data_IF_212808113157
#
_entry.id   IF_212808113157
#
_cell.length_a   1.000
_cell.length_b   1.000
_cell.length_c   1.000
_cell.angle_alpha   90.00
_cell.angle_beta   90.00
_cell.angle_gamma   90.00
#
_symmetry.space_group_name_H-M   'P 1'
#
loop_
_entity.id
_entity.type
_entity.pdbx_description
1 polymer ?
#
# COMPACT_ATOMS: atom_id res chain seq x y z
N UNK A 1 4.00 11.46 19.91
CA UNK A 1 3.60 12.25 18.43
C UNK A 1 2.72 13.26 18.93
N UNK A 2 3.49 14.13 18.43
CA UNK A 2 2.13 15.51 18.34
C UNK A 2 0.95 15.19 16.93
N UNK A 3 -0.40 15.13 16.97
CA UNK A 3 -1.06 14.42 16.23
C UNK A 3 -1.44 15.24 15.28
N UNK A 4 -0.40 15.70 14.80
CA UNK A 4 -0.46 16.45 13.28
C UNK A 4 -1.23 15.49 12.15
N UNK A 5 -1.57 16.09 10.91
CA UNK A 5 -1.72 15.97 9.69
C UNK A 5 -0.87 15.53 9.00
N UNK A 6 -1.11 13.89 8.79
CA UNK A 6 -0.02 13.64 7.24
C UNK A 6 -0.77 13.50 6.17
N UNK A 7 0.28 13.95 5.40
CA UNK A 7 -0.07 13.86 3.77
C UNK A 7 -2.06 14.51 3.73
N UNK A 8 -2.69 14.09 3.18
CA UNK A 8 -4.28 14.46 3.19
C UNK A 8 -5.21 13.76 3.57
N UNK A 9 -4.80 13.49 5.36
CA UNK A 9 -5.57 13.39 6.18
C UNK A 9 -6.98 14.09 6.60
N UNK A 10 -6.73 15.58 6.32
CA UNK A 10 -7.77 16.40 6.47
C UNK A 10 -8.84 15.57 5.88
N UNK A 11 -8.91 15.00 4.82
CA UNK A 11 -9.87 14.01 4.31
C UNK A 11 -11.00 13.14 4.33
N UNK A 12 -10.00 12.72 6.12
CA UNK A 12 -10.59 11.47 6.53
C UNK A 12 -11.57 11.95 8.28
N UNK A 13 -10.86 12.90 8.03
CA UNK A 13 -11.16 13.12 9.49
C UNK A 13 -12.55 14.51 9.69
N UNK A 14 -12.21 14.88 8.30
CA UNK A 14 -13.60 15.80 8.34
C UNK A 14 -14.71 15.61 7.32
N UNK A 15 -14.99 14.28 7.09
CA UNK A 15 -15.99 13.76 6.30
C UNK A 15 -16.56 12.99 6.99
N UNK A 16 -17.77 13.08 6.85
CA UNK A 16 -18.92 11.51 7.02
C UNK A 16 -18.62 10.21 6.76
N UNK A 17 -18.22 8.80 7.12
CA UNK A 17 -18.26 7.84 6.34
C UNK A 17 -19.17 7.10 6.41
N UNK A 18 -20.27 6.77 5.92
CA UNK A 18 -21.27 6.08 5.99
C UNK A 18 -21.43 4.22 6.25
N UNK A 19 -21.66 3.66 7.37
CA UNK A 19 -21.90 2.58 7.78
C UNK A 19 -22.46 1.31 6.64
N UNK A 20 -23.14 1.90 5.92
CA UNK A 20 -23.68 1.51 5.09
C UNK A 20 -23.11 0.33 4.00
N UNK A 21 -22.27 -0.60 4.08
CA UNK A 21 -21.61 -1.29 3.62
C UNK A 21 -22.22 -2.05 2.07
N UNK A 22 -23.74 -2.09 1.81
CA UNK A 22 -24.50 -2.54 0.74
C UNK A 22 -24.54 -1.11 -0.14
N UNK A 23 -24.44 -0.28 0.09
CA UNK A 23 -24.38 1.17 -0.59
C UNK A 23 -23.39 1.40 -1.30
N UNK A 24 -21.83 0.86 -0.43
CA UNK A 24 -20.67 1.37 -0.89
C UNK A 24 -20.65 0.14 -1.68
N UNK A 25 -21.36 -1.26 -2.08
CA UNK A 25 -20.61 -2.17 -2.91
C UNK A 25 -21.32 -1.29 -4.13
N UNK A 26 -22.38 -0.77 -4.24
CA UNK A 26 -23.36 -0.06 -5.73
C UNK A 26 -22.69 0.98 -5.90
N UNK A 27 -22.03 2.14 -5.31
CA UNK A 27 -21.30 3.20 -5.28
C UNK A 27 -19.52 3.15 -5.72
N UNK A 28 -19.41 2.55 -4.93
CA UNK A 28 -17.42 2.33 -4.85
C UNK A 28 -17.16 3.66 -4.51
N UNK A 29 -15.76 3.95 -4.39
CA UNK A 29 -15.19 4.74 -2.79
C UNK A 29 -15.72 6.11 -3.80
N UNK A 30 -15.84 6.62 -4.38
CA UNK A 30 -15.81 7.82 -5.21
C UNK A 30 -17.21 8.45 -5.71
N UNK A 31 -18.03 7.93 -5.95
CA UNK A 31 -19.83 8.55 -6.47
C UNK A 31 -20.13 9.71 -6.02
N UNK A 32 -19.59 9.87 -4.11
CA UNK A 32 -19.72 11.15 -3.53
C UNK A 32 -18.78 12.25 -3.85
N UNK A 33 -18.27 12.30 -4.87
CA UNK A 33 -16.67 12.83 -5.21
C UNK A 33 -16.84 13.20 -7.21
N UNK A 34 -17.84 12.89 -7.34
CA UNK A 34 -17.41 12.82 -9.17
C UNK A 34 -16.34 12.43 -9.58
N UNK A 35 -15.23 11.37 -9.71
CA UNK A 35 -14.25 11.21 -9.73
C UNK A 35 -14.33 9.34 -9.74
N UNK A 36 -14.34 9.03 -10.24
CA UNK A 36 -14.10 6.99 -10.45
C UNK A 36 -12.92 6.83 -10.29
N UNK A 37 -12.05 6.92 -9.66
CA UNK A 37 -10.14 6.47 -9.82
C UNK A 37 -10.19 5.23 -9.04
N UNK A 38 -10.83 4.53 -8.27
CA UNK A 38 -10.84 3.25 -7.99
C UNK A 38 -12.15 2.70 -7.17
N UNK A 39 -12.68 0.76 -7.31
CA UNK A 39 -13.32 0.46 -6.26
C UNK A 39 -13.24 -0.62 -5.57
N UNK A 40 -13.55 0.77 -4.13
CA UNK A 40 -12.68 -0.36 -3.05
C UNK A 40 -13.74 -0.52 -1.76
N UNK A 41 -14.97 -1.26 -2.32
CA UNK A 41 -15.82 -0.96 -1.01
C UNK A 41 -15.91 -1.37 0.08
N UNK A 42 -15.14 -2.52 0.58
CA UNK A 42 -14.90 -2.28 1.68
C UNK A 42 -13.45 -1.82 2.81
N UNK A 43 -12.87 -1.14 1.67
CA UNK A 43 -11.75 0.18 2.89
C UNK A 43 -12.66 0.96 2.52
N UNK A 44 -13.74 1.60 2.26
CA UNK A 44 -14.54 3.33 2.53
C UNK A 44 -15.28 2.15 4.05
N UNK A 45 -16.23 1.25 3.93
CA UNK A 45 -16.78 0.27 4.95
C UNK A 45 -15.49 1.14 6.29
N UNK A 46 -14.61 0.15 6.45
CA UNK A 46 -13.77 0.03 7.36
C UNK A 46 -13.06 1.71 7.81
N UNK A 47 -13.34 2.61 6.92
CA UNK A 47 -13.18 4.53 7.35
C UNK A 47 -14.26 4.60 7.90
N UNK A 48 -15.51 4.10 7.71
CA UNK A 48 -16.72 4.33 8.35
C UNK A 48 -16.68 3.82 9.82
N UNK A 49 -16.52 2.76 9.80
CA UNK A 49 -15.77 1.72 11.40
C UNK A 49 -15.30 3.00 12.36
N UNK A 50 -13.94 2.99 11.54
CA UNK A 50 -13.55 3.45 12.32
C UNK A 50 -13.79 5.33 12.95
N UNK A 51 -13.90 5.59 11.73
CA UNK A 51 -14.70 7.25 12.47
C UNK A 51 -15.74 6.92 13.66
N UNK A 52 -16.71 5.86 13.45
CA UNK A 52 -17.94 5.77 14.38
C UNK A 52 -17.28 5.53 15.89
N UNK A 53 -15.54 4.65 15.86
CA UNK A 53 -15.03 4.76 17.07
C UNK A 53 -14.12 5.49 17.57
N UNK A 54 -13.70 5.95 16.61
CA UNK A 54 -12.35 7.23 16.42
C UNK A 54 -12.39 8.12 16.05
N UNK A 55 -12.60 8.91 15.47
CA UNK A 55 -13.01 9.71 13.94
C UNK A 55 -11.43 11.03 14.04
N UNK A 56 -10.95 11.30 14.96
CA UNK A 56 -9.38 11.68 15.01
C UNK A 56 -8.54 11.19 13.60
N UNK A 57 -7.26 12.49 13.50
CA UNK A 57 -6.33 11.44 12.77
C UNK A 57 -5.40 10.25 13.50
N UNK A 58 -5.50 10.27 14.57
CA UNK A 58 -4.42 9.85 15.21
C UNK A 58 -5.11 8.63 15.47
N UNK A 59 -6.60 8.41 15.66
CA UNK A 59 -7.21 7.38 15.98
C UNK A 59 -7.37 6.45 14.49
N UNK A 60 -6.96 7.08 12.68
CA UNK A 60 -6.98 6.59 11.48
C UNK A 60 -5.92 5.94 11.65
N UNK A 61 -4.83 6.46 12.26
CA UNK A 61 -3.07 5.89 12.07
C UNK A 61 -3.04 4.70 13.52
N UNK A 62 -3.97 5.16 14.30
CA UNK A 62 -3.82 3.93 15.23
C UNK A 62 -4.51 2.62 14.49
N UNK A 63 -5.64 2.72 13.66
CA UNK A 63 -6.21 1.99 13.09
C UNK A 63 -5.38 0.98 11.94
N UNK A 64 -4.28 1.41 11.25
CA UNK A 64 -3.79 1.17 10.39
C UNK A 64 -2.50 0.52 10.98
N UNK A 65 -2.20 0.94 12.11
CA UNK A 65 -0.87 0.35 13.15
C UNK A 65 -1.46 -1.14 13.45
N UNK A 66 -2.97 -0.72 14.23
CA UNK A 66 -3.68 -1.87 14.35
C UNK A 66 -3.49 -3.01 13.62
N UNK A 67 -4.31 -3.08 12.24
CA UNK A 67 -4.40 -3.72 11.14
C UNK A 67 -2.67 -4.18 10.70
N UNK A 68 -1.58 -3.36 10.68
CA UNK A 68 -0.49 -3.92 10.33
C UNK A 68 0.42 -4.85 11.64
N UNK A 69 -0.17 -4.99 12.71
CA UNK A 69 0.15 -5.53 13.78
C UNK A 69 -0.59 -6.95 13.55
N UNK A 70 -2.27 -6.90 13.35
CA UNK A 70 -2.67 -8.45 12.83
C UNK A 70 -2.04 -8.94 11.37
N UNK A 71 -1.81 -8.33 10.20
CA UNK A 71 -0.95 -9.22 9.73
C UNK A 71 0.02 -9.56 9.36
N UNK A 72 1.00 -8.85 10.02
CA UNK A 72 2.48 -9.41 11.22
C UNK A 72 2.42 -10.55 12.37
N UNK A 73 1.21 -10.55 12.91
CA UNK A 73 0.38 -12.14 13.16
C UNK A 73 0.23 -13.09 12.39
N UNK A 74 -0.49 -12.71 10.62
CA UNK A 74 -0.72 -13.39 10.43
C UNK A 74 0.31 -14.22 9.29
N UNK A 75 1.58 -13.07 9.34
CA UNK A 75 2.49 -13.96 8.51
C UNK A 75 3.71 -14.63 9.75
N UNK A 76 3.31 -14.47 10.97
CA UNK A 76 3.63 -15.50 12.11
C UNK A 76 3.32 -16.90 12.29
N UNK A 77 1.91 -16.89 11.60
CA UNK A 77 0.98 -17.69 12.11
C UNK A 77 1.04 -18.64 10.67
N UNK A 78 0.86 -17.89 9.95
CA UNK A 78 1.67 -18.87 7.94
C UNK A 78 2.38 -19.25 8.10
N UNK A 79 3.83 -18.87 8.40
CA UNK A 79 5.24 -19.13 8.64
C UNK A 79 5.02 -20.43 9.53
N UNK A 80 4.61 -20.27 10.57
CA UNK A 80 4.31 -21.61 11.34
C UNK A 80 3.88 -22.72 10.65
N UNK A 81 3.01 -22.56 10.01
CA UNK A 81 2.46 -23.95 9.26
C UNK A 81 2.24 -24.45 8.07
N UNK A 82 3.75 -23.20 7.95
CA UNK A 82 4.43 -24.00 6.44
C UNK A 82 5.52 -24.41 7.06
N UNK A 83 5.35 -24.95 8.24
CA UNK A 83 6.87 -26.18 8.77
C UNK A 83 7.95 -24.91 9.15
N UNK A 84 8.37 -23.98 9.54
CA UNK A 84 8.76 -22.86 10.01
C UNK A 84 8.99 -23.26 11.41
N UNK A 85 9.96 -23.28 12.49
CA UNK A 85 9.81 -23.38 14.28
C UNK A 85 9.63 -22.20 14.53
N UNK A 86 8.95 -22.01 16.19
CA UNK A 86 8.36 -21.41 16.53
C UNK A 86 8.93 -20.04 16.23
N UNK A 87 10.65 -20.03 16.66
CA UNK A 87 11.10 -18.71 16.77
C UNK A 87 11.64 -17.90 15.67
N UNK A 88 12.10 -19.07 14.22
CA UNK A 88 11.86 -18.50 12.78
C UNK A 88 10.45 -18.07 12.35
N UNK A 89 9.40 -18.48 12.79
CA UNK A 89 8.25 -18.16 12.61
C UNK A 89 7.93 -16.68 13.19
N UNK A 90 8.25 -16.86 14.14
CA UNK A 90 8.33 -15.05 15.04
C UNK A 90 9.09 -14.45 14.68
N UNK A 91 10.44 -15.01 14.19
CA UNK A 91 11.02 -13.71 12.96
C UNK A 91 10.51 -13.41 12.40
N UNK A 92 9.83 -13.94 10.80
CA UNK A 92 9.58 -13.98 9.80
C UNK A 92 8.75 -12.95 10.22
N UNK A 93 7.50 -12.92 11.89
CA UNK A 93 6.28 -11.73 11.73
C UNK A 93 7.39 -10.42 11.99
N UNK A 94 8.17 -10.58 12.61
CA UNK A 94 9.16 -9.03 13.57
C UNK A 94 9.28 -8.67 12.23
N UNK A 95 10.28 -9.34 11.25
CA UNK A 95 10.53 -9.09 9.43
C UNK A 95 9.39 -8.17 8.92
N UNK A 96 8.53 -8.99 8.53
CA UNK A 96 6.94 -8.21 8.12
C UNK A 96 6.71 -6.68 8.58
N UNK A 97 6.67 -7.00 10.26
CA UNK A 97 5.93 -5.59 11.22
C UNK A 97 7.58 -4.63 11.13
N UNK A 98 8.86 -4.81 10.47
CA UNK A 98 9.45 -3.86 10.52
C UNK A 98 10.29 -3.65 9.29
N UNK A 99 9.24 -3.88 8.12
CA UNK A 99 9.67 -4.46 6.42
C UNK A 99 10.07 -2.29 6.24
N UNK A 100 11.15 -1.58 5.92
CA UNK A 100 10.48 -0.63 5.52
C UNK A 100 9.80 -0.08 4.09
N UNK A 101 9.55 -0.91 3.41
CA UNK A 101 8.59 -0.74 2.58
C UNK A 101 7.07 -0.63 2.97
N UNK A 102 7.22 -0.77 3.86
CA UNK A 102 5.59 -0.48 4.50
C UNK A 102 4.92 1.09 5.33
N UNK A 103 6.44 1.79 5.01
CA UNK A 103 6.04 3.06 5.66
C UNK A 103 4.99 3.69 4.84
N UNK A 104 4.71 4.05 3.69
CA UNK A 104 4.00 4.76 3.06
C UNK A 104 2.49 3.98 3.40
N UNK A 105 2.34 2.26 3.46
CA UNK A 105 1.37 2.00 3.73
C UNK A 105 0.48 2.13 5.14
N UNK A 106 1.35 2.11 6.27
CA UNK A 106 1.09 2.26 7.52
C UNK A 106 0.95 3.59 7.62
N UNK A 107 1.80 4.65 7.18
CA UNK A 107 1.59 5.89 7.95
C UNK A 107 0.88 7.09 6.93
N UNK A 108 0.22 6.52 6.09
CA UNK A 108 -0.55 6.90 5.09
C UNK A 108 -1.91 6.54 5.62
N UNK A 109 -3.20 7.39 5.76
CA UNK A 109 -4.33 6.41 6.06
C UNK A 109 -5.40 6.13 4.62
N UNK A 110 -5.12 6.36 3.66
CA UNK A 110 -5.38 5.98 2.49
C UNK A 110 -4.46 4.74 1.99
N UNK A 111 -3.23 4.58 2.92
CA UNK A 111 -2.46 3.38 2.45
C UNK A 111 -3.07 2.11 3.32
N UNK A 112 -4.29 2.44 3.74
CA UNK A 112 -4.98 1.13 4.83
C UNK A 112 -5.55 0.45 3.26
N UNK A 113 -6.04 0.58 2.19
CA UNK A 113 -6.04 -0.02 1.10
C UNK A 113 -5.21 -1.20 0.77
N UNK A 114 -4.16 -0.81 1.41
CA UNK A 114 -3.10 -1.81 0.75
C UNK A 114 -2.36 -3.02 2.16
N UNK A 115 -2.31 -2.62 3.51
CA UNK A 115 -2.63 -2.83 4.63
C UNK A 115 -3.54 -4.31 4.89
N UNK A 116 -4.93 -3.61 4.94
CA UNK A 116 -6.16 -4.28 5.01
C UNK A 116 -6.44 -5.45 4.31
N UNK A 117 -5.79 -5.26 2.84
CA UNK A 117 -6.01 -6.64 1.80
C UNK A 117 -4.98 -7.28 2.44
N UNK A 118 -3.61 -6.88 2.58
CA UNK A 118 -2.27 -7.71 3.00
C UNK A 118 -3.11 -8.61 4.33
N UNK A 119 -3.12 -7.78 5.43
CA UNK A 119 -4.01 -8.78 6.76
C UNK A 119 -4.86 -9.53 6.60
N UNK A 120 -5.91 -9.47 5.67
CA UNK A 120 -7.02 -10.32 5.01
C UNK A 120 -6.33 -11.44 4.11
N UNK A 121 -5.24 -11.20 3.14
CA UNK A 121 -4.59 -12.24 2.26
C UNK A 121 -3.82 -13.30 3.11
N UNK A 122 -3.52 -12.69 4.13
CA UNK A 122 -1.76 -13.68 5.28
C UNK A 122 -3.21 -14.57 5.79
N UNK A 123 -4.32 -13.71 6.55
CA UNK A 123 -5.52 -14.83 7.25
C UNK A 123 -5.86 -15.38 6.01
N UNK A 124 -6.44 -15.26 4.99
CA UNK A 124 -6.98 -16.53 4.05
C UNK A 124 -5.64 -17.34 4.02
N UNK A 125 -5.26 -17.43 3.52
CA UNK A 125 -3.93 -18.29 3.21
C UNK A 125 -3.63 -18.94 4.48
N UNK A 126 -3.29 -18.39 5.70
CA UNK A 126 -3.48 -19.12 7.17
C UNK A 126 -4.78 -20.40 7.38
N UNK A 127 -5.97 -19.37 7.32
CA UNK A 127 -6.94 -20.84 7.12
C UNK A 127 -7.17 -21.86 6.26
N UNK A 128 -6.69 -21.39 5.01
CA UNK A 128 -6.67 -22.34 4.31
C UNK A 128 -5.86 -23.72 4.30
N UNK A 129 -4.69 -23.25 5.19
CA UNK A 129 -3.74 -24.58 5.39
C UNK A 129 -4.81 -25.30 6.90
N UNK A 130 -5.72 -25.08 7.19
CA UNK A 130 -6.45 -26.10 7.85
C UNK A 130 -7.26 -27.00 6.79
N UNK A 131 -7.65 -28.32 7.01
CA UNK A 131 -8.49 -28.80 7.21
C UNK A 131 -10.60 -28.75 7.45
N UNK A 132 -11.05 -28.45 6.62
CA UNK A 132 -12.77 -29.07 6.91
C UNK A 132 -13.20 -27.64 6.37
N UNK A 133 -14.70 -27.68 6.41
CA UNK A 133 -15.96 -26.41 5.88
C UNK A 133 -15.61 -25.08 6.17
N UNK A 134 -15.89 -25.34 7.44
CA UNK A 134 -15.87 -23.88 7.87
C UNK A 134 -14.05 -23.16 7.93
N UNK A 135 -13.13 -23.65 7.99
CA UNK A 135 -11.91 -23.18 7.58
C UNK A 135 -11.85 -22.76 5.94
N UNK A 136 -12.56 -23.54 5.41
CA UNK A 136 -12.52 -22.82 3.73
C UNK A 136 -13.61 -21.83 3.59
N UNK A 137 -14.57 -22.07 3.95
CA UNK A 137 -15.83 -20.43 4.16
C UNK A 137 -15.13 -19.44 4.92
N UNK A 138 -14.57 -19.76 6.17
CA UNK A 138 -13.70 -18.50 6.59
C UNK A 138 -12.58 -18.03 5.98
N UNK A 139 -12.00 -18.96 4.88
CA UNK A 139 -10.67 -18.56 4.19
C UNK A 139 -10.82 -17.57 2.46
N UNK A 140 -12.05 -18.15 2.03
CA UNK A 140 -13.20 -17.32 1.22
C UNK A 140 -13.43 -16.03 1.96
N UNK A 141 -14.11 -15.99 2.29
CA UNK A 141 -14.65 -14.68 3.26
C UNK A 141 -13.53 -13.46 3.30
N UNK A 142 -12.46 -13.87 4.08
CA UNK A 142 -11.16 -13.16 4.16
C UNK A 142 -10.50 -13.00 2.67
N UNK A 143 -10.77 -13.65 1.51
CA UNK A 143 -10.07 -13.76 0.65
C UNK A 143 -11.51 -12.54 -0.26
N UNK A 144 -12.54 -12.43 -0.19
CA UNK A 144 -13.11 -12.08 -0.81
C UNK A 144 -13.27 -10.66 -0.82
N UNK A 145 -13.08 -10.25 0.88
CA UNK A 145 -12.81 -8.91 1.99
C UNK A 145 -11.87 -8.23 1.08
N UNK A 146 -10.80 -8.74 1.09
CA UNK A 146 -9.17 -8.45 0.38
C UNK A 146 -9.27 -7.94 -0.93
N UNK A 147 -10.36 -8.92 -2.04
CA UNK A 147 -10.36 -8.27 -3.46
C UNK A 147 -11.43 -7.49 -3.17
N UNK A 148 -12.58 -6.93 -2.46
CA UNK A 148 -12.96 -5.98 -2.15
C UNK A 148 -12.55 -4.47 -1.31
N UNK A 149 -10.99 -4.58 -0.72
CA UNK A 149 -10.90 -4.20 -0.16
C UNK A 149 -9.25 -3.38 -1.03
N UNK A 150 -8.89 -4.30 -1.98
CA UNK A 150 -7.76 -3.63 -2.52
C UNK A 150 -7.64 -4.17 -4.15
N UNK A 151 -7.18 -4.23 -4.99
CA UNK A 151 -6.73 -4.15 -6.72
C UNK A 151 -5.48 -4.99 -6.76
N UNK A 152 -5.09 -5.47 -5.51
CA UNK A 152 -3.33 -6.05 -5.30
C UNK A 152 -3.97 -7.30 -4.75
N UNK A 153 -4.85 -7.72 -4.06
CA UNK A 153 -5.46 -8.93 -3.89
C UNK A 153 -6.12 -9.89 -5.20
N UNK A 154 -5.98 -9.29 -6.25
CA UNK A 154 -6.86 -10.18 -7.37
C UNK A 154 -6.52 -11.56 -7.74
N UNK A 155 -4.63 -11.32 -7.78
CA UNK A 155 -4.38 -12.67 -7.77
C UNK A 155 -4.51 -13.24 -6.24
N UNK A 156 -5.21 -13.60 -5.09
CA UNK A 156 -4.86 -14.01 -4.46
C UNK A 156 -5.80 -15.39 -3.95
N UNK A 157 -6.69 -15.88 -5.35
CA UNK A 157 -7.17 -17.17 -5.61
C UNK A 157 -6.01 -18.00 -5.88
N UNK A 158 -4.96 -17.32 -6.70
CA UNK A 158 -3.83 -18.34 -7.31
C UNK A 158 -2.72 -18.16 -5.98
N UNK A 159 -2.92 -17.39 -5.20
CA UNK A 159 -1.93 -17.98 -3.72
C UNK A 159 -2.35 -19.11 -3.05
N UNK A 160 -3.57 -18.65 -2.61
CA UNK A 160 -4.21 -19.92 -1.84
C UNK A 160 -4.11 -21.40 -2.64
N UNK A 161 -4.42 -21.18 -4.03
CA UNK A 161 -3.78 -22.48 -4.78
C UNK A 161 -2.22 -23.22 -4.50
N UNK A 162 -1.34 -21.53 -4.50
CA UNK A 162 0.03 -22.38 -3.87
C UNK A 162 0.01 -22.68 -3.04
N UNK A 163 -0.01 -21.95 -1.97
CA UNK A 163 -0.44 -23.08 -0.10
C UNK A 163 -0.94 -24.10 -0.28
N UNK A 164 -1.87 -23.98 -0.69
CA UNK A 164 -2.89 -25.64 -0.46
C UNK A 164 -1.82 -26.48 -1.37
N UNK A 165 -1.31 -26.28 -2.60
CA UNK A 165 -0.64 -27.35 -3.25
C UNK A 165 0.43 -28.17 -2.30
N UNK A 166 1.63 -26.64 -1.68
CA UNK A 166 2.50 -26.93 -0.76
C UNK A 166 2.41 -27.56 0.29
N UNK A 167 1.32 -27.88 0.87
CA UNK A 167 0.98 -28.86 1.86
C UNK A 167 0.57 -29.94 1.60
N UNK A 168 0.75 -30.40 0.29
CA UNK A 168 0.74 -31.59 -0.06
C UNK A 168 1.61 -32.98 0.40
N UNK A 169 1.19 -34.03 0.39
CA UNK A 169 2.49 -34.90 1.09
C UNK A 169 2.85 -35.25 -0.61
N UNK A 170 4.04 -35.71 -0.63
CA UNK A 170 5.18 -35.68 -1.82
C UNK A 170 4.13 -36.86 -2.34
N UNK A 171 3.71 -37.97 -1.95
CA UNK A 171 3.20 -39.18 -2.48
C UNK A 171 1.91 -38.88 -2.61
N UNK A 172 0.74 -37.85 -2.13
CA UNK A 172 -0.59 -38.29 -2.05
C UNK A 172 -1.09 -38.67 -3.38
N UNK A 173 -1.96 -39.99 -3.51
CA UNK A 173 -2.56 -40.38 -5.02
C UNK A 173 -2.83 -39.77 -5.70
N UNK A 174 -3.82 -38.22 -5.01
CA UNK A 174 -4.76 -37.18 -5.98
C UNK A 174 -3.85 -35.80 -5.69
N UNK A 175 -3.79 -34.80 -6.24
CA UNK A 175 -3.81 -33.61 -5.93
C UNK A 175 -4.81 -33.05 -5.24
N UNK A 176 -4.96 -31.82 -4.62
CA UNK A 176 -5.65 -31.10 -3.12
C UNK A 176 -6.94 -30.63 -4.32
N UNK A 177 -8.00 -31.72 -5.23
CA UNK A 177 -8.60 -29.94 -6.18
C UNK A 177 -9.97 -30.25 -4.98
N UNK A 178 -10.15 -30.99 -4.54
CA UNK A 178 -11.43 -31.13 -3.74
C UNK A 178 -11.59 -29.96 -2.68
N UNK A 179 -10.56 -29.83 -2.19
CA UNK A 179 -10.42 -28.48 -1.00
C UNK A 179 -9.77 -27.32 -1.63
N UNK A 180 -9.14 -27.19 -3.06
CA UNK A 180 -8.82 -26.20 -3.68
C UNK A 180 -10.47 -25.96 -4.43
N UNK A 181 -11.14 -26.46 -5.03
CA UNK A 181 -12.52 -26.46 -5.27
C UNK A 181 -13.41 -25.75 -4.32
N UNK A 182 -13.26 -26.13 -2.99
CA UNK A 182 -14.47 -25.54 -1.66
C UNK A 182 -14.29 -24.05 -1.34
N UNK A 183 -12.63 -23.91 -1.73
CA UNK A 183 -12.56 -22.04 -1.37
C UNK A 183 -12.12 -21.38 -2.85
N UNK A 184 -12.32 -22.10 -3.96
CA UNK A 184 -12.39 -21.33 -5.10
C UNK A 184 -13.69 -21.12 -5.22
N UNK A 185 -14.68 -22.47 -5.70
CA UNK A 185 -15.81 -21.90 -6.11
C UNK A 185 -16.83 -20.98 -5.51
N UNK A 186 -16.83 -20.75 -4.69
CA UNK A 186 -17.32 -19.62 -4.01
C UNK A 186 -16.81 -17.79 -3.97
N UNK A 187 -15.31 -18.13 -4.48
CA UNK A 187 -14.46 -16.67 -4.45
C UNK A 187 -14.79 -16.30 -5.98
N UNK A 188 -14.94 -17.43 -6.98
CA UNK A 188 -15.03 -17.11 -8.45
C UNK A 188 -15.72 -16.59 -8.41
N UNK A 189 -17.05 -16.30 -8.15
CA UNK A 189 -18.39 -15.55 -8.12
C UNK A 189 -18.25 -14.37 -7.32
N UNK A 190 -17.18 -14.07 -6.44
CA UNK A 190 -17.36 -12.52 -6.14
C UNK A 190 -16.09 -11.97 -6.96
N UNK A 191 -14.88 -12.60 -7.37
CA UNK A 191 -13.98 -12.11 -8.11
C UNK A 191 -14.50 -11.70 -9.20
N UNK A 192 -15.55 -12.40 -10.19
CA UNK A 192 -16.24 -12.01 -11.32
C UNK A 192 -17.03 -11.14 -11.08
N UNK A 193 -18.06 -10.96 -9.52
CA UNK A 193 -18.75 -9.40 -9.15
C UNK A 193 -18.02 -8.38 -9.25
N UNK A 194 -17.01 -8.88 -8.67
CA UNK A 194 -16.03 -7.37 -8.39
C UNK A 194 -15.52 -7.13 -10.10
N UNK A 195 -14.96 -7.91 -10.87
CA UNK A 195 -14.24 -6.97 -12.06
C UNK A 195 -15.56 -6.72 -12.85
N UNK A 196 -16.99 -7.49 -12.40
CA UNK A 196 -18.11 -6.93 -13.07
C UNK A 196 -18.64 -5.43 -12.59
N UNK A 197 -18.52 -5.03 -11.29
CA UNK A 197 -18.72 -3.54 -10.82
C UNK A 197 -17.48 -2.80 -10.88
N UNK A 198 -16.55 -3.03 -11.20
CA UNK A 198 -15.07 -2.34 -11.17
C UNK A 198 -14.90 -1.93 -12.66
N UNK A 199 -15.48 -2.71 -13.63
CA UNK A 199 -15.68 -2.30 -15.65
C UNK A 199 -17.18 -1.11 -15.39
N UNK A 200 -17.79 -1.58 -14.48
CA UNK A 200 -19.60 -0.97 -14.75
C UNK A 200 -18.88 0.66 -13.81
N UNK A 201 -18.44 0.79 -12.82
CA UNK A 201 -18.14 1.47 -11.99
C UNK A 201 -17.16 2.85 -12.45
N UNK A 202 -15.89 1.91 -12.72
CA UNK A 202 -15.11 3.18 -13.86
C UNK A 202 -15.26 3.40 -15.43
N UNK A 203 -16.28 2.49 -15.84
CA UNK A 203 -16.47 3.21 -17.12
C UNK A 203 -18.26 3.95 -17.50
N UNK A 204 -18.78 4.21 -16.74
CA UNK A 204 -19.82 4.95 -16.49
C UNK A 204 -19.67 6.48 -15.91
N UNK A 205 -18.45 6.93 -15.57
CA UNK A 205 -18.07 8.47 -15.20
C UNK A 205 -16.91 8.64 -16.22
N UNK A 206 -17.42 9.73 -16.34
CA UNK A 206 -16.49 10.39 -17.52
C UNK A 206 -15.00 10.19 -17.46
N UNK A 207 -14.13 9.87 -18.51
CA UNK A 207 -12.90 9.57 -18.93
C UNK A 207 -12.20 11.43 -18.56
N UNK A 208 -12.68 12.36 -17.81
CA UNK A 208 -11.99 13.53 -17.87
C UNK A 208 -11.10 13.53 -16.30
N UNK A 209 -10.85 12.72 -15.37
CA UNK A 209 -10.15 12.66 -14.35
C UNK A 209 -9.23 12.32 -14.32
N UNK A 210 -8.75 11.29 -15.38
CA UNK A 210 -7.80 10.52 -15.82
C UNK A 210 -6.58 11.97 -15.91
N UNK A 211 -6.90 13.30 -16.19
CA UNK A 211 -5.78 14.21 -16.75
C UNK A 211 -5.21 14.83 -15.59
N UNK A 212 -5.81 14.49 -14.22
CA UNK A 212 -4.60 15.49 -13.17
C UNK A 212 -3.74 13.86 -12.72
N UNK A 213 -4.24 12.57 -12.81
CA UNK A 213 -2.99 11.45 -12.58
C UNK A 213 -2.27 11.54 -13.99
N UNK A 214 -2.51 12.02 -15.19
CA UNK A 214 -2.03 12.67 -16.61
C UNK A 214 -0.74 13.18 -16.58
N UNK A 215 -1.15 14.52 -15.36
CA UNK A 215 -0.14 15.45 -15.46
C UNK A 215 1.30 14.57 -14.46
N UNK A 216 0.67 13.69 -13.06
CA UNK A 216 1.95 13.04 -12.71
C UNK A 216 2.49 12.04 -13.40
N UNK A 217 2.07 11.55 -14.52
CA UNK A 217 2.31 10.63 -15.65
C UNK A 217 2.36 10.34 -16.92
N UNK A 218 2.93 11.99 -17.55
CA UNK A 218 3.18 12.41 -18.30
C UNK A 218 4.04 11.40 -19.26
N UNK A 219 4.82 11.14 -18.27
CA UNK A 219 5.72 10.16 -19.21
C UNK A 219 5.68 8.60 -19.10
N UNK A 220 4.95 8.19 -18.07
CA UNK A 220 4.14 6.47 -18.14
C UNK A 220 3.12 6.48 -18.98
N UNK A 221 2.44 7.08 -19.66
CA UNK A 221 1.63 6.83 -20.69
C UNK A 221 2.15 6.66 -21.52
N UNK A 222 3.54 7.74 -21.98
CA UNK A 222 4.04 7.59 -23.48
C UNK A 222 5.15 6.36 -23.74
N UNK A 223 5.48 5.42 -22.76
CA UNK A 223 6.42 4.52 -22.62
C UNK A 223 5.59 3.34 -23.00
N UNK A 224 5.84 2.36 -24.31
CA UNK A 224 5.41 1.13 -24.27
C UNK A 224 5.06 0.14 -23.26
N UNK A 225 4.21 -0.91 -22.97
CA UNK A 225 3.59 -1.57 -21.68
C UNK A 225 4.86 -2.12 -21.52
N UNK A 226 5.49 -2.78 -22.52
CA UNK A 226 6.83 -3.44 -21.74
C UNK A 226 7.86 -3.08 -21.17
N UNK A 227 8.42 -1.56 -21.80
CA UNK A 227 8.97 -0.70 -20.75
C UNK A 227 8.86 -0.39 -19.48
N UNK A 228 7.29 0.01 -19.55
CA UNK A 228 6.72 0.20 -17.74
C UNK A 228 6.59 -1.22 -17.35
N UNK A 229 6.54 -2.30 -17.43
CA UNK A 229 6.74 -3.90 -16.81
C UNK A 229 8.07 -3.75 -16.55
N UNK A 230 8.75 -3.50 -17.14
CA UNK A 230 10.04 -3.96 -16.67
C UNK A 230 10.69 -2.67 -15.69
N UNK A 231 10.25 -1.54 -15.98
CA UNK A 231 10.63 -0.71 -14.89
C UNK A 231 10.20 -0.76 -13.45
N UNK A 232 8.74 -1.41 -13.38
CA UNK A 232 7.86 -1.23 -12.89
C UNK A 232 8.44 -2.65 -11.90
N UNK A 233 8.81 -3.62 -12.34
CA UNK A 233 9.37 -4.49 -11.74
C UNK A 233 10.42 -4.78 -10.98
N UNK A 234 11.45 -3.60 -11.49
CA UNK A 234 12.90 -3.45 -11.46
C UNK A 234 12.86 -2.74 -10.20
N UNK A 235 11.53 -2.16 -9.77
CA UNK A 235 11.69 -0.81 -8.68
C UNK A 235 10.93 -1.61 -7.86
N UNK A 236 10.14 -2.68 -7.72
CA UNK A 236 9.18 -2.98 -6.42
C UNK A 236 10.63 -4.51 -6.44
N UNK A 237 11.06 -4.63 -6.67
CA UNK A 237 11.89 -5.97 -6.23
C UNK A 237 12.61 -5.05 -5.51
N UNK A 238 13.39 -4.31 -5.74
CA UNK A 238 14.02 -3.78 -5.06
C UNK A 238 13.84 -2.91 -3.26
N UNK A 239 12.66 -2.51 -4.01
CA UNK A 239 12.11 -1.50 -2.93
C UNK A 239 11.39 -2.96 -1.67
N UNK A 240 11.44 -4.29 -2.33
CA UNK A 240 10.94 -5.20 -1.40
C UNK A 240 12.77 -5.33 -0.71
N UNK A 241 13.55 -5.38 -1.50
CA UNK A 241 15.00 -5.86 -0.75
C UNK A 241 15.15 -4.52 -0.13
N UNK A 242 14.58 -2.94 0.30
CA UNK A 242 14.70 -1.96 0.93
C UNK A 242 15.53 -0.83 0.82
N UNK A 243 15.50 -0.67 -0.52
CA UNK A 243 16.01 0.31 -1.71
C UNK A 243 14.70 1.92 -1.18
N UNK A 244 15.66 2.89 -0.47
CA UNK A 244 15.12 3.71 -0.41
C UNK A 244 14.51 4.66 -1.87
N UNK A 245 13.55 5.82 -1.77
CA UNK A 245 13.53 6.78 -2.84
C UNK A 245 14.83 7.40 -3.29
N UNK A 246 15.08 7.22 -5.09
CA UNK A 246 15.78 8.34 -5.60
C UNK A 246 16.76 6.95 -6.78
N UNK A 247 17.83 7.68 -7.43
CA UNK A 247 18.20 6.85 -8.13
C UNK A 247 19.97 6.08 -8.17
N UNK A 248 19.96 6.69 -7.03
CA UNK A 248 20.89 5.75 -5.89
C UNK A 248 20.93 4.86 -5.15
N UNK A 249 19.31 4.65 -4.73
CA UNK A 249 18.94 3.88 -3.57
C UNK A 249 18.78 2.61 -3.63
N UNK A 250 19.43 2.38 -4.64
CA UNK A 250 20.37 0.77 -4.86
C UNK A 250 21.61 0.61 -3.54
N UNK A 251 22.08 2.05 -3.99
CA UNK A 251 23.74 1.63 -2.68
C UNK A 251 23.12 1.93 -1.59
N UNK A 252 22.23 2.43 -1.18
CA UNK A 252 21.81 2.15 0.42
C UNK A 252 22.26 0.93 1.18
N UNK A 253 22.89 0.96 2.10
CA UNK A 253 23.27 -0.01 3.43
C UNK A 253 22.30 -1.20 3.18
N UNK A 254 21.11 -0.55 3.73
CA UNK A 254 20.22 -1.35 3.68
C UNK A 254 19.60 -2.45 2.39
N UNK A 255 19.83 -1.76 1.54
CA UNK A 255 19.39 -2.08 0.24
C UNK A 255 20.58 -3.94 -0.14
N UNK A 256 22.12 -3.64 0.45
CA UNK A 256 22.93 -3.98 0.02
C UNK A 256 22.73 -5.42 1.15
N UNK A 257 22.57 -4.88 2.42
CA UNK A 257 22.89 -5.98 3.91
C UNK A 257 21.47 -6.46 3.89
N UNK A 258 20.19 -6.48 3.16
CA UNK A 258 19.16 -7.03 2.76
C UNK A 258 18.93 -8.07 1.76
N UNK A 259 19.81 -7.45 0.51
CA UNK A 259 20.04 -8.36 -0.62
C UNK A 259 21.07 -9.37 -0.15
N UNK A 260 22.27 -9.56 0.53
CA UNK A 260 22.92 -10.07 0.80
C UNK A 260 22.80 -11.53 1.87
N UNK A 261 21.94 -10.73 2.94
CA UNK A 261 21.21 -11.70 3.88
C UNK A 261 20.21 -12.33 3.35
N UNK A 262 19.12 -11.83 2.09
CA UNK A 262 18.17 -13.02 1.76
C UNK A 262 19.08 -13.84 0.58
N UNK A 263 20.24 -13.64 -0.12
CA UNK A 263 20.93 -14.88 -1.14
C UNK A 263 21.54 -15.54 -0.02
N UNK A 264 22.39 -15.40 1.45
CA UNK A 264 22.66 -16.11 2.09
C UNK A 264 22.16 -16.99 3.17
N UNK A 265 20.34 -16.52 3.60
CA UNK A 265 19.61 -17.39 3.62
C UNK A 265 18.99 -17.90 2.94
N UNK A 266 18.93 -17.96 1.64
CA UNK A 266 18.03 -19.00 0.74
C UNK A 266 19.43 -19.71 0.51
N UNK A 267 20.54 -19.77 0.13
CA UNK A 267 21.77 -20.77 0.39
C UNK A 267 21.73 -21.75 1.16
N UNK A 268 21.46 -21.56 2.93
CA UNK A 268 21.50 -21.86 3.98
C UNK A 268 20.09 -22.62 4.16
N UNK A 269 19.62 -22.60 3.77
CA UNK A 269 17.88 -23.01 3.68
C UNK A 269 17.88 -24.03 2.85
N UNK A 270 18.17 -23.47 1.18
CA UNK A 270 18.22 -24.81 0.57
C UNK A 270 19.23 -25.86 0.44
N UNK A 271 20.27 -25.36 1.22
CA UNK A 271 21.04 -27.34 1.71
C UNK A 271 20.53 -27.60 2.92
N UNK A 272 19.92 -27.40 3.67
CA UNK A 272 19.03 -27.79 5.10
C UNK A 272 18.36 -28.72 4.42
N UNK A 273 17.27 -28.51 4.29
CA UNK A 273 16.07 -29.59 3.77
C UNK A 273 15.35 -29.51 2.67
N UNK A 274 15.04 -30.56 2.00
CA UNK A 274 14.02 -30.56 0.83
C UNK A 274 12.55 -29.47 1.01
N UNK A 275 12.15 -29.63 2.46
CA UNK A 275 11.24 -28.73 3.07
C UNK A 275 11.32 -27.00 2.76
N UNK A 276 12.48 -27.20 2.96
CA UNK A 276 12.51 -25.76 2.99
C UNK A 276 13.30 -25.17 1.57
N UNK A 277 13.81 -25.98 0.40
CA UNK A 277 14.01 -25.68 -0.72
C UNK A 277 12.18 -25.45 -1.69
N UNK A 278 11.56 -26.04 -0.82
CA UNK A 278 9.91 -26.15 -1.38
C UNK A 278 9.42 -24.65 -0.84
N UNK A 279 9.66 -24.52 0.47
CA UNK A 279 8.75 -23.20 1.47
C UNK A 279 9.95 -21.87 0.11
N UNK A 280 11.50 -21.81 -0.21
CA UNK A 280 11.68 -20.80 -0.98
C UNK A 280 10.79 -20.54 -2.17
N UNK A 281 10.78 -21.91 -3.28
CA UNK A 281 9.73 -21.55 -4.22
C UNK A 281 8.59 -21.07 -3.99
N UNK A 282 8.07 -21.29 -2.89
CA UNK A 282 6.40 -21.15 -2.74
C UNK A 282 6.89 -19.54 -2.30
N UNK A 283 7.65 -19.13 -1.46
CA UNK A 283 7.82 -18.03 -1.00
C UNK A 283 7.82 -17.14 -2.06
N UNK A 284 9.05 -17.33 -3.24
CA UNK A 284 9.01 -16.51 -4.51
C UNK A 284 7.61 -16.66 -5.48
N UNK A 285 6.63 -17.74 -5.39
CA UNK A 285 5.58 -17.80 -6.21
C UNK A 285 4.34 -16.79 -5.37
N UNK A 286 4.44 -16.92 -4.35
CA UNK A 286 3.46 -16.05 -3.65
C UNK A 286 3.86 -14.77 -4.08
N UNK A 287 4.59 -14.43 -3.67
CA UNK A 287 5.56 -12.59 -3.95
C UNK A 287 5.28 -12.46 -5.61
N UNK A 288 5.76 -13.08 -6.56
CA UNK A 288 5.37 -12.93 -7.84
C UNK A 288 4.25 -12.97 -8.24
N UNK A 289 2.77 -13.66 -7.43
CA UNK A 289 1.67 -13.29 -7.40
C UNK A 289 1.02 -12.30 -7.05
N UNK A 290 1.87 -11.38 -6.06
CA UNK A 290 1.67 -10.33 -5.37
C UNK A 290 1.57 -9.74 -5.94
N UNK A 291 3.12 -9.24 -7.16
CA UNK A 291 3.70 -8.30 -8.13
C UNK A 291 3.28 -8.10 -9.23
N UNK A 292 2.45 -9.46 -9.24
CA UNK A 292 1.92 -9.18 -11.02
C UNK A 292 0.57 -8.52 -11.54
N UNK A 293 -0.13 -8.00 -10.63
CA UNK A 293 -1.15 -6.72 -10.70
C UNK A 293 -0.45 -5.26 -11.12
N UNK A 294 0.73 -5.18 -10.76
CA UNK A 294 1.23 -3.78 -10.49
C UNK A 294 2.17 -3.71 -11.62
N UNK A 295 2.86 -4.92 -12.39
CA UNK A 295 4.11 -4.73 -13.31
C UNK A 295 3.42 -3.79 -14.68
N UNK A 296 2.14 -4.04 -14.65
CA UNK A 296 1.80 -2.67 -16.07
C UNK A 296 1.13 -1.69 -15.64
N UNK A 297 1.04 -1.31 -14.18
CA UNK A 297 0.15 -0.41 -13.30
C UNK A 297 0.86 0.73 -14.27
N UNK A 298 0.49 2.03 -14.23
CA UNK A 298 0.57 3.39 -14.27
C UNK A 298 1.28 4.24 -13.08
N UNK A 299 2.59 4.05 -13.12
CA UNK A 299 3.66 4.54 -11.73
C UNK A 299 3.84 3.56 -10.88
N UNK A 300 4.37 4.19 -9.27
CA UNK A 300 5.15 3.05 -8.28
C UNK A 300 4.64 3.94 -6.96
N UNK A 301 4.34 2.85 -6.16
CA UNK A 301 4.17 3.00 -5.13
C UNK A 301 4.88 1.97 -4.05
N UNK A 302 5.18 1.94 -2.28
CA UNK A 302 5.71 1.05 -1.83
C UNK A 302 4.30 0.02 -1.46
N UNK A 303 3.68 1.17 -0.93
CA UNK A 303 2.08 -0.05 -0.83
C UNK A 303 2.06 -0.85 -1.67
N UNK A 304 2.26 -0.95 -3.13
CA UNK A 304 2.20 -2.29 -4.16
C UNK A 304 2.94 -3.34 -3.49
N UNK A 305 4.50 -3.05 -3.25
CA UNK A 305 5.21 -4.00 -2.42
C UNK A 305 4.75 -4.40 -0.55
N UNK A 306 3.77 -4.31 -0.21
CA UNK A 306 3.44 -4.90 1.22
C UNK A 306 3.33 -6.27 1.47
N UNK A 307 2.14 -7.14 0.36
CA UNK A 307 2.35 -8.37 0.58
C UNK A 307 3.29 -9.19 -0.33
N UNK A 308 3.97 -8.43 -1.05
CA UNK A 308 4.91 -9.43 -1.87
C UNK A 308 5.94 -9.07 -1.04
N UNK A 309 6.38 -8.36 0.06
CA UNK A 309 7.53 -8.54 1.29
C UNK A 309 7.14 -9.22 1.90
N UNK A 310 6.35 -10.06 2.10
CA UNK A 310 6.26 -11.53 2.67
C UNK A 310 7.52 -12.51 2.02
N UNK A 311 7.47 -12.64 0.98
CA UNK A 311 8.71 -13.87 0.28
C UNK A 311 9.89 -13.35 1.44
N UNK A 312 10.64 -12.31 1.44
CA UNK A 312 11.86 -11.87 1.65
C UNK A 312 12.16 -12.54 3.41
N UNK A 313 10.59 -12.11 3.85
CA UNK A 313 10.51 -12.40 5.21
C UNK A 313 10.92 -13.67 5.54
N UNK A 314 9.82 -14.23 4.82
CA UNK A 314 9.98 -15.96 4.75
C UNK A 314 11.17 -16.88 5.12
N UNK A 315 11.98 -15.80 3.53
CA UNK A 315 13.50 -16.90 3.11
C UNK A 315 14.58 -16.07 4.05
N UNK A 316 14.25 -15.25 4.43
CA UNK A 316 15.02 -14.81 5.90
C UNK A 316 14.76 -15.43 7.01
N UNK A 317 13.48 -15.72 7.06
CA UNK A 317 13.00 -16.62 8.57
C UNK A 317 13.57 -18.24 8.34
N UNK A 318 13.37 -18.50 7.04
CA UNK A 318 14.00 -20.23 7.17
C UNK A 318 15.68 -20.34 6.58
N UNK A 319 16.65 -18.97 6.71
CA UNK A 319 17.98 -19.27 6.56
C UNK A 319 18.24 -19.38 8.63
N UNK A 320 17.41 -18.43 9.20
CA UNK A 320 17.27 -18.52 10.33
C UNK A 320 17.08 -19.69 11.16
N UNK A 321 15.95 -20.13 10.57
CA UNK A 321 15.34 -22.03 11.11
C UNK A 321 16.99 -23.16 10.21
N UNK A 322 17.15 -23.04 9.23
CA UNK A 322 18.69 -23.75 9.47
C UNK A 322 19.76 -23.50 10.33
N UNK A 323 20.37 -22.29 10.06
CA UNK A 323 21.34 -22.07 11.41
C UNK A 323 20.77 -22.62 12.84
N UNK A 324 19.42 -22.46 13.30
CA UNK A 324 19.43 -22.39 14.71
C UNK A 324 19.38 -24.04 14.77
N UNK A 325 18.82 -25.00 13.70
CA UNK A 325 18.94 -26.48 13.62
C UNK A 325 20.78 -26.88 14.08
N UNK A 326 21.70 -26.39 13.78
CA UNK A 326 23.15 -27.14 13.13
C UNK A 326 23.93 -26.64 15.03
N UNK A 327 23.27 -26.59 16.42
CA UNK A 327 23.93 -26.48 17.13
C UNK A 327 25.52 -26.08 17.13
N UNK A 328 26.11 -24.97 16.38
CA UNK A 328 26.73 -24.20 16.49
C UNK A 328 26.62 -22.69 16.79
N UNK A 329 27.59 -22.35 17.77
CA UNK A 329 27.45 -21.21 18.59
C UNK A 329 27.76 -19.94 17.32
N UNK A 330 29.26 -20.38 16.85
CA UNK A 330 29.25 -19.05 16.22
C UNK A 330 28.47 -18.67 15.41
N UNK A 331 27.95 -19.47 14.46
CA UNK A 331 27.14 -18.76 13.54
C UNK A 331 26.13 -18.49 14.06
N UNK A 332 25.23 -18.96 14.85
CA UNK A 332 23.96 -18.55 15.81
C UNK A 332 24.42 -17.65 16.00
N UNK A 333 25.89 -16.71 16.70
CA UNK A 333 25.99 -15.48 16.83
C UNK A 333 25.70 -14.68 16.00
N UNK A 334 26.54 -14.87 14.88
CA UNK A 334 26.67 -14.02 13.33
C UNK A 334 24.85 -13.89 12.46
N UNK A 335 24.43 -14.99 12.99
CA UNK A 335 22.91 -14.88 12.61
C UNK A 335 22.39 -13.34 13.46
N UNK A 336 22.29 -13.76 14.72
CA UNK A 336 21.75 -12.77 15.82
C UNK A 336 22.59 -11.21 15.15
N UNK A 337 23.67 -11.02 15.34
CA UNK A 337 24.43 -9.73 14.88
C UNK A 337 24.10 -9.40 13.35
N UNK A 338 23.60 -9.97 12.57
CA UNK A 338 23.09 -9.74 11.32
C UNK A 338 21.61 -9.14 11.39
N UNK A 339 20.61 -10.23 12.12
CA UNK A 339 18.96 -9.82 12.40
C UNK A 339 19.17 -8.25 13.37
N UNK A 340 20.16 -8.09 14.09
CA UNK A 340 20.29 -6.41 15.09
C UNK A 340 20.92 -5.56 13.91
N UNK A 341 21.78 -5.62 13.20
CA UNK A 341 21.79 -5.01 12.16
C UNK A 341 21.24 -4.52 11.29
N UNK A 342 20.48 -5.55 10.31
CA UNK A 342 19.19 -5.24 9.48
C UNK A 342 17.60 -4.62 9.91
N UNK A 343 17.48 -5.17 11.70
CA UNK A 343 16.53 -4.51 12.42
C UNK A 343 17.15 -2.88 12.61
N UNK A 344 17.93 -2.72 13.02
CA UNK A 344 18.29 -1.25 13.40
C UNK A 344 18.23 -0.72 11.70
N UNK A 345 19.17 -0.78 10.58
CA UNK A 345 18.43 -0.02 9.58
C UNK A 345 17.59 -0.50 8.53
N UNK A 346 16.69 -0.75 9.35
CA UNK A 346 15.06 -1.36 8.49
C UNK A 346 14.45 -0.21 9.26
N UNK A 347 14.54 -0.41 10.79
CA UNK A 347 14.08 1.13 11.86
C UNK A 347 14.23 2.24 11.52
N UNK A 348 15.84 2.52 11.07
CA UNK A 348 16.38 4.01 10.75
C UNK A 348 15.14 4.24 9.84
N UNK A 349 15.35 3.37 8.61
CA UNK A 349 14.33 3.86 7.33
C UNK A 349 13.23 3.76 7.36
N UNK A 350 12.12 3.16 8.02
CA UNK A 350 11.20 3.18 8.54
C UNK A 350 11.01 4.69 9.02
N UNK A 351 11.66 5.23 10.22
CA UNK A 351 11.82 6.47 10.92
C UNK A 351 12.19 8.09 10.32
N UNK A 352 12.82 7.78 8.70
CA UNK A 352 12.96 8.54 7.94
C UNK A 352 11.73 8.68 6.92
N UNK A 353 10.61 7.63 6.86
CA UNK A 353 9.67 7.43 5.49
C UNK A 353 8.61 8.48 6.25
N UNK A 354 8.36 7.70 7.71
CA UNK A 354 7.60 8.67 8.65
C UNK A 354 7.76 10.27 8.47
N UNK A 355 9.31 10.80 8.77
CA UNK A 355 9.61 12.06 8.75
C UNK A 355 9.16 12.56 7.57
N UNK A 356 9.35 11.96 6.62
CA UNK A 356 9.09 12.52 5.27
C UNK A 356 7.86 12.98 5.31
N UNK A 357 6.77 11.64 5.32
CA UNK A 357 5.25 11.67 5.42
C UNK A 357 4.55 13.11 6.12
N UNK A 358 5.38 13.21 7.27
CA UNK A 358 5.12 14.30 8.55
C UNK A 358 5.21 15.69 7.87
N UNK A 359 6.46 15.73 7.48
CA UNK A 359 6.63 17.01 6.25
C UNK A 359 5.55 17.16 5.51
N UNK A 360 5.53 16.45 4.89
CA UNK A 360 4.64 16.29 3.35
C UNK A 360 3.15 16.95 4.08
N UNK A 361 2.33 16.13 5.14
CA UNK A 361 1.81 17.19 6.02
C UNK A 361 1.42 18.41 6.54
N UNK A 362 2.62 18.48 6.67
CA UNK A 362 3.06 20.22 7.40
C UNK A 362 2.74 21.19 5.71
N UNK A 363 3.89 20.79 4.73
CA UNK A 363 3.26 21.37 3.69
C UNK A 363 1.50 21.74 3.01
N UNK A 364 1.00 20.41 2.94
CA UNK A 364 -0.33 20.59 2.67
C UNK A 364 -0.96 21.33 3.59
N UNK A 365 -0.71 21.55 4.88
CA UNK A 365 -1.77 22.08 5.79
C UNK A 365 -1.36 23.83 5.24
N UNK A 366 0.13 23.99 5.11
CA UNK A 366 0.43 25.09 4.90
C UNK A 366 -0.24 25.49 3.91
N UNK A 367 -0.17 25.21 3.14
CA UNK A 367 -0.50 25.28 1.55
C UNK A 367 -2.27 25.48 1.62
N UNK A 368 -2.74 24.97 2.10
CA UNK A 368 -4.81 25.03 2.38
C UNK A 368 -5.11 25.93 3.03
N UNK A 369 -3.87 26.58 4.27
CA UNK A 369 -4.34 27.62 4.85
C UNK A 369 -4.08 28.50 4.62
N UNK A 370 -3.14 28.78 3.92
CA UNK A 370 -2.70 30.17 3.08
C UNK A 370 -3.75 30.29 1.77
N UNK A 371 -3.81 29.50 1.16
CA UNK A 371 -4.71 29.41 -0.02
C UNK A 371 -5.84 29.92 0.48
N UNK A 372 -6.41 29.58 1.61
CA UNK A 372 -7.91 30.01 2.12
C UNK A 372 -7.31 31.46 2.69
N UNK A 373 -6.64 31.65 3.69
CA UNK A 373 -6.38 33.34 4.13
C UNK A 373 -6.87 34.31 2.74
N UNK A 374 -5.72 34.27 1.44
CA UNK A 374 -5.39 34.82 0.65
C UNK A 374 -6.74 35.14 -0.59
N UNK A 375 -7.53 33.73 -0.45
CA UNK A 375 -8.87 33.39 -1.38
C UNK A 375 -10.03 34.13 -0.35
N UNK A 376 -9.38 34.70 0.75
CA UNK A 376 -10.77 34.71 1.44
C UNK A 376 -11.98 36.79 0.86
N UNK A 377 -11.38 37.53 0.44
CA UNK A 377 -11.75 38.51 -0.59
C UNK A 377 -12.23 38.33 -2.51
N UNK A 378 -12.79 36.56 -2.45
CA UNK A 378 -12.92 36.50 -3.90
C UNK A 378 -14.45 36.54 -4.10
N UNK A 379 -14.95 36.95 -4.86
CA UNK A 379 -16.74 37.36 -5.34
C UNK A 379 -16.92 35.63 -5.79
N UNK A 380 -17.99 35.59 -5.60
CA UNK A 380 -19.12 34.74 -6.26
C UNK A 380 -18.59 33.79 -7.39
N UNK A 381 -18.70 32.69 -7.59
CA UNK A 381 -18.26 32.04 -8.66
C UNK A 381 -16.68 32.01 -9.31
N UNK A 382 -16.03 32.75 -8.41
CA UNK A 382 -14.65 32.93 -8.83
C UNK A 382 -13.83 31.44 -8.63
N UNK A 383 -12.58 31.38 -9.79
CA UNK A 383 -11.96 30.51 -9.63
C UNK A 383 -10.57 30.86 -8.84
N UNK A 384 -10.11 29.75 -8.35
CA UNK A 384 -8.84 29.41 -7.33
C UNK A 384 -7.60 29.33 -8.26
N UNK A 385 -6.54 29.60 -8.36
CA UNK A 385 -5.62 28.40 -9.40
C UNK A 385 -4.21 28.46 -8.42
N UNK A 386 -3.59 27.38 -8.51
CA UNK A 386 -2.45 27.79 -7.20
C UNK A 386 -1.46 26.45 -8.45
N UNK A 387 -0.30 27.30 -7.79
CA UNK A 387 0.76 27.65 -8.88
C UNK A 387 1.54 26.79 -8.37
N UNK A 388 2.85 25.36 -8.49
CA UNK A 388 4.39 24.89 -8.01
C UNK A 388 3.36 24.16 -6.81
N UNK A 389 2.55 24.12 -6.56
CA UNK A 389 1.91 22.56 -5.54
C UNK A 389 3.03 21.56 -5.62
N UNK A 390 3.77 21.25 -5.16
CA UNK A 390 4.37 19.62 -4.90
C UNK A 390 3.49 18.36 -5.03
N UNK A 391 3.72 17.70 -5.71
CA UNK A 391 2.83 16.35 -5.68
C UNK A 391 3.31 15.50 -4.64
N UNK A 392 4.53 15.36 -4.38
CA UNK A 392 5.73 14.81 -3.55
C UNK A 392 6.64 15.15 -2.69
N UNK A 393 6.75 14.46 -1.92
CA UNK A 393 8.17 15.13 -1.30
C UNK A 393 9.12 13.45 -0.85
N UNK A 394 10.07 13.69 -1.66
CA UNK A 394 10.64 12.24 -1.72
C UNK A 394 10.00 11.32 -1.29
N UNK A 395 8.77 10.85 -1.80
CA UNK A 395 8.31 9.89 -2.09
C UNK A 395 7.10 9.78 -1.17
N UNK A 396 7.01 10.43 -0.06
CA UNK A 396 5.50 10.84 0.49
C UNK A 396 5.05 12.22 -0.23
N UNK A 397 3.41 11.65 -0.46
CA UNK A 397 2.78 12.61 -0.88
C UNK A 397 2.05 13.78 0.07
N UNK A 398 1.62 15.25 -0.79
CA UNK A 398 1.29 16.33 -0.35
C UNK A 398 0.11 16.22 -0.36
N UNK A 399 -0.18 16.39 -2.07
CA UNK A 399 -1.66 16.07 -2.86
C UNK A 399 -1.87 15.14 -3.76
N UNK A 400 -2.30 13.95 -3.59
CA UNK A 400 -2.03 13.42 -4.88
C UNK A 400 -3.56 13.34 -5.35
N UNK A 401 -4.74 13.79 -4.67
CA UNK A 401 -6.07 14.03 -5.01
C UNK A 401 -6.60 14.87 -3.88
N UNK A 402 -7.84 15.36 -4.46
CA UNK A 402 -8.78 16.21 -3.51
C UNK A 402 -7.94 17.72 -3.02
N UNK A 403 -6.80 18.64 -3.69
CA UNK A 403 -6.32 19.83 -3.37
C UNK A 403 -7.89 20.53 -3.38
N UNK A 404 -8.61 20.51 -4.37
CA UNK A 404 -9.55 21.34 -4.61
C UNK A 404 -10.84 21.14 -3.44
N UNK A 405 -10.48 19.90 -2.60
CA UNK A 405 -11.64 19.35 -1.24
C UNK A 405 -11.06 20.36 -0.32
N UNK A 406 -9.42 19.88 -0.37
CA UNK A 406 -8.80 20.96 0.88
C UNK A 406 -9.03 22.13 1.18
N UNK A 407 -8.69 22.85 -0.32
CA UNK A 407 -8.86 24.34 -0.12
C UNK A 407 -10.34 24.73 -0.01
N UNK A 408 -11.25 24.39 -0.65
CA UNK A 408 -12.94 24.68 -0.26
C UNK A 408 -13.43 24.35 0.76
N UNK A 409 -12.90 23.07 1.67
CA UNK A 409 -13.21 23.05 2.95
C UNK A 409 -12.85 23.93 3.97
N UNK A 410 -11.57 24.73 3.86
CA UNK A 410 -10.24 25.43 4.57
C UNK A 410 -11.23 26.85 4.00
N UNK A 411 -11.78 27.08 3.09
CA UNK A 411 -12.31 28.60 2.44
C UNK A 411 -13.70 28.59 3.57
N UNK A 412 -14.33 27.48 3.65
CA UNK A 412 -15.66 26.91 4.21
C UNK A 412 -16.65 27.76 2.74
N UNK A 413 -16.50 27.51 1.68
CA UNK A 413 -17.43 27.60 0.22
C UNK A 413 -17.02 26.77 -0.69
N UNK A 414 -18.12 26.11 -1.53
CA UNK A 414 -18.35 25.57 -2.98
C UNK A 414 -18.42 25.78 -3.69
N UNK A 415 -18.51 27.57 -3.95
CA UNK A 415 -18.82 27.90 -4.68
C UNK A 415 -17.65 29.05 -6.19
N UNK A 416 -16.27 28.34 -5.03
CA UNK A 416 -15.02 28.48 -5.79
C UNK A 416 -14.58 27.56 -6.67
N UNK A 417 -14.79 27.77 -7.95
CA UNK A 417 -13.63 27.02 -8.58
C UNK A 417 -12.18 26.84 -8.52
N UNK A 418 -11.89 26.00 -7.34
CA UNK A 418 -9.98 25.38 -7.36
C UNK A 418 -9.51 24.59 -8.36
N UNK A 419 -8.38 24.94 -8.24
CA UNK A 419 -7.46 24.08 -9.55
C UNK A 419 -6.18 24.61 -9.11
N UNK A 420 -5.04 23.14 -9.09
CA UNK A 420 -3.83 23.43 -8.70
C UNK A 420 -2.69 23.22 -10.48
N UNK A 421 -1.44 23.87 -10.59
CA UNK A 421 -0.80 22.98 -11.53
C UNK A 421 0.54 22.92 -10.52
N UNK A 422 1.17 21.41 -10.26
CA UNK A 422 2.26 21.31 -9.93
C UNK A 422 3.54 21.90 -10.08
N UNK A 423 3.69 22.39 -11.86
CA UNK A 423 4.72 22.80 -12.63
C UNK A 423 5.08 24.26 -11.89
N UNK A 424 6.27 24.43 -10.66
CA UNK A 424 6.49 25.49 -10.57
C UNK A 424 6.90 26.79 -11.19
N UNK A 425 7.03 26.66 -13.06
CA UNK A 425 7.20 27.33 -14.48
C UNK A 425 5.72 27.33 -15.00
N UNK A 426 4.49 26.86 -14.10
CA UNK A 426 3.29 27.23 -14.68
C UNK A 426 2.81 28.29 -14.68
N UNK A 427 1.53 28.72 -15.38
CA UNK A 427 1.24 29.83 -16.07
C UNK A 427 0.19 30.27 -15.65
N UNK A 428 -0.38 31.32 -14.60
CA UNK A 428 -2.18 31.59 -14.47
C UNK A 428 -2.88 31.22 -15.80
N UNK A 429 -3.73 31.58 -15.11
CA UNK A 429 -4.84 31.02 -16.26
C UNK A 429 -5.27 32.49 -16.64
N UNK A 430 -5.84 32.86 -18.10
CA UNK A 430 -5.90 33.61 -18.84
C UNK A 430 -7.60 34.07 -18.67
N UNK A 431 -7.26 34.53 -17.09
CA UNK A 431 -8.78 34.65 -16.94
C UNK A 431 -9.07 36.54 -16.23
N UNK A 432 -10.36 36.96 -16.32
CA UNK A 432 -10.50 38.41 -15.68
C UNK A 432 -9.35 38.26 -14.12
N UNK A 433 -8.85 39.47 -13.52
CA UNK A 433 -8.59 39.50 -12.36
C UNK A 433 -9.63 39.74 -11.11
N UNK A 434 -10.63 40.27 -11.90
CA UNK A 434 -11.53 40.30 -11.05
C UNK A 434 -12.95 39.37 -10.85
N UNK A 435 -12.29 37.70 -11.40
CA UNK A 435 -12.90 36.73 -11.22
C UNK A 435 -12.00 35.45 -11.45
N UNK A 436 -11.17 35.54 -11.28
CA UNK A 436 -9.82 34.53 -10.97
C UNK A 436 -8.52 35.07 -9.91
N UNK A 437 -8.06 34.17 -8.81
CA UNK A 437 -7.15 34.49 -8.12
C UNK A 437 -5.96 33.70 -8.41
N UNK A 438 -5.19 33.85 -8.45
CA UNK A 438 -3.49 33.01 -8.70
C UNK A 438 -2.76 33.12 -7.72
N UNK A 439 -2.21 31.61 -7.47
CA UNK A 439 -1.05 32.05 -6.03
C UNK A 439 -0.15 31.06 -6.45
N UNK A 440 0.95 31.45 -6.22
CA UNK A 440 2.14 30.41 -6.32
C UNK A 440 2.85 30.17 -5.09
N UNK A 441 3.24 29.20 -5.12
CA UNK A 441 3.84 28.50 -4.08
C UNK A 441 5.33 28.36 -4.03
N UNK A 442 5.84 28.75 -2.85
CA UNK A 442 7.34 29.00 -2.92
C UNK A 442 7.86 27.70 -1.79
N UNK A 443 8.88 26.87 -2.82
CA UNK A 443 9.17 25.59 -1.17
C UNK A 443 10.27 26.31 -0.42
N UNK A 444 11.08 26.89 -0.63
CA UNK A 444 11.80 27.02 -0.36
C UNK A 444 11.39 28.15 1.52
N UNK A 445 10.90 29.24 1.08
CA UNK A 445 9.73 30.27 2.15
C UNK A 445 8.24 29.46 2.78
N UNK A 446 8.23 28.29 2.17
CA UNK A 446 6.92 27.58 2.41
C UNK A 446 5.68 28.50 2.54
N UNK A 447 5.67 29.77 1.47
CA UNK A 447 4.88 30.54 1.62
C UNK A 447 3.57 30.58 0.42
N UNK A 448 2.78 31.11 -0.14
CA UNK A 448 1.65 31.71 -1.08
C UNK A 448 1.83 32.93 -1.29
N UNK A 449 1.91 33.55 -2.00
CA UNK A 449 1.81 34.38 -3.23
C UNK A 449 0.90 34.85 -4.14
N UNK A 450 0.51 35.56 -4.20
CA UNK A 450 -0.48 36.39 -5.61
C UNK A 450 0.69 36.24 -6.69
N UNK A 451 0.21 35.78 -7.64
CA UNK A 451 1.20 35.61 -8.47
C UNK A 451 0.75 36.53 -9.87
N UNK A 452 1.59 37.83 -9.80
CA UNK A 452 1.02 38.74 -10.99
C UNK A 452 1.74 38.60 -12.48
#
# INVERSE_FOLDING_TARGET
MQGGLVSDDFQFTRRPWGLNFLGHLASGWEHQLGRATAYRPFTVFTYGLNQWLWSSPVGFHAGNILIHAVASGFATLLARRLGLGATAAGVCGVLFALHPVHGEAVSWISGRTATLAGALSLGAMWLATFPGGYHAAAATTLAALAILSYEGAFLLPAMLVAVVWYLQPAHAPAPPWRRVARTLAPLAAVWLFYVFMRWFVISGLERDTWALSSAVTRDGFALPVSERAWRNTLQLLTRVLGAGYGLLAWQSRTFLLTSILVVVAAILAWRHSRSSRRLIALAIVVSALAFAPYVTYTGYADRFAYLPSIGVCVILAAGVQAVLDRDRFLERACVSVAAVALGALWVRQLVLSERDWNEAGVIAEAITTQAAALGSPLPQGSSLHVIGVPLNLRGAYVFITYFDLAVSQALARSDVKISMDPDPAGACPTAPATSSLCLRWDAQQRTLSVAR
#
